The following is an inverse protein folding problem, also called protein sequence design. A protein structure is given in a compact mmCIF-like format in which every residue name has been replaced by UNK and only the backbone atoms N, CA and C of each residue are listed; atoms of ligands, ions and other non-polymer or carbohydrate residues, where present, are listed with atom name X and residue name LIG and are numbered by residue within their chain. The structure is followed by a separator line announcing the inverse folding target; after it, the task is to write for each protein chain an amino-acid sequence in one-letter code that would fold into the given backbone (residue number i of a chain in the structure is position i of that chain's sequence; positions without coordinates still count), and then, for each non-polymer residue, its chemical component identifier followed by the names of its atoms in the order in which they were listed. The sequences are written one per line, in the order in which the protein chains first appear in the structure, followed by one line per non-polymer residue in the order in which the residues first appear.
data_IF_464774817320
#
_entry.id   IF_464774817320
#
_cell.length_a   1.000
_cell.length_b   1.000
_cell.length_c   1.000
_cell.angle_alpha   90.00
_cell.angle_beta   90.00
_cell.angle_gamma   90.00
#
_symmetry.space_group_name_H-M   'P 1'
#
loop_
_entity.id
_entity.type
_entity.pdbx_description
1 polymer ?
#
# COMPACT_ATOMS: atom_id res chain seq x y z
N UNK A 1 -4.68 -38.23 3.77
CA UNK A 1 -4.52 -37.34 2.96
C UNK A 1 -3.67 -36.46 3.48
N UNK A 2 -3.01 -36.56 4.58
CA UNK A 2 -1.65 -35.30 5.18
C UNK A 2 -0.60 -35.96 4.80
N UNK A 3 -0.42 -37.73 4.34
CA UNK A 3 0.89 -38.21 3.56
C UNK A 3 1.50 -37.98 2.20
N UNK A 4 0.48 -37.92 1.16
CA UNK A 4 0.90 -37.57 0.27
C UNK A 4 1.87 -36.01 -0.12
N UNK A 5 1.45 -35.21 0.44
CA UNK A 5 1.97 -33.95 0.11
C UNK A 5 3.67 -33.57 1.35
N UNK A 6 3.72 -34.27 2.19
CA UNK A 6 4.87 -34.24 2.50
C UNK A 6 6.35 -34.86 1.11
N UNK A 7 5.74 -35.86 1.07
CA UNK A 7 6.66 -36.54 0.25
C UNK A 7 6.81 -36.34 -1.43
N UNK A 8 5.82 -35.18 -2.04
CA UNK A 8 6.30 -34.34 -3.21
C UNK A 8 6.99 -33.13 -3.24
N UNK A 9 7.06 -32.92 -1.16
CA UNK A 9 7.85 -31.29 -0.87
C UNK A 9 9.50 -31.89 -0.75
N UNK A 10 9.50 -33.08 -0.37
CA UNK A 10 11.16 -33.96 -0.11
C UNK A 10 11.81 -33.93 -2.08
N UNK A 11 10.60 -34.31 -2.65
CA UNK A 11 11.40 -34.54 -4.27
C UNK A 11 11.96 -33.12 -5.03
N UNK A 12 10.66 -32.26 -4.75
CA UNK A 12 11.44 -31.07 -4.87
C UNK A 12 12.59 -30.31 -4.33
N UNK A 13 12.73 -30.83 -3.18
CA UNK A 13 13.95 -30.12 -2.50
C UNK A 13 15.05 -31.01 -2.60
N UNK A 14 15.29 -32.05 -2.73
CA UNK A 14 15.93 -32.84 -3.38
C UNK A 14 16.39 -32.80 -4.84
N UNK A 15 15.66 -32.42 -5.76
CA UNK A 15 15.53 -31.70 -7.52
C UNK A 15 16.01 -30.60 -7.45
N UNK A 16 15.96 -29.56 -6.56
CA UNK A 16 16.36 -28.26 -6.52
C UNK A 16 17.53 -28.23 -5.81
N UNK A 17 18.00 -28.94 -5.39
CA UNK A 17 19.43 -29.13 -4.11
C UNK A 17 20.25 -29.96 -5.69
N UNK A 18 19.68 -31.06 -6.28
CA UNK A 18 20.34 -31.37 -7.48
C UNK A 18 20.87 -30.51 -8.78
N UNK A 19 19.62 -29.78 -8.63
CA UNK A 19 19.45 -28.22 -10.06
C UNK A 19 20.94 -27.49 -9.54
N UNK A 20 21.24 -27.30 -8.20
CA UNK A 20 22.14 -26.44 -7.92
C UNK A 20 23.28 -27.09 -7.64
N UNK A 21 23.46 -28.09 -7.05
CA UNK A 21 24.86 -28.68 -7.73
C UNK A 21 25.35 -28.78 -8.84
N UNK A 22 24.45 -29.22 -9.93
CA UNK A 22 25.11 -29.46 -11.52
C UNK A 22 24.85 -27.56 -11.78
N UNK A 23 24.35 -26.53 -11.27
CA UNK A 23 24.92 -25.51 -11.62
C UNK A 23 25.79 -24.50 -11.21
N UNK A 24 26.15 -24.96 -9.65
CA UNK A 24 27.63 -25.13 -9.11
C UNK A 24 28.84 -25.37 -10.04
N UNK A 25 28.87 -26.70 -10.13
CA UNK A 25 30.09 -27.48 -11.16
C UNK A 25 30.26 -26.43 -12.48
N UNK A 26 29.29 -26.44 -12.80
CA UNK A 26 29.34 -25.09 -14.10
C UNK A 26 30.02 -23.75 -13.80
N UNK A 27 29.20 -22.79 -12.99
CA UNK A 27 29.98 -22.28 -12.45
C UNK A 27 31.24 -21.62 -12.16
N UNK A 28 31.60 -23.05 -11.04
CA UNK A 28 33.20 -23.32 -10.87
C UNK A 28 33.80 -23.81 -12.01
N UNK A 29 33.73 -24.40 -12.68
CA UNK A 29 34.35 -24.73 -14.09
C UNK A 29 34.26 -23.46 -14.79
N UNK A 30 33.37 -22.12 -15.08
CA UNK A 30 33.29 -21.30 -15.79
C UNK A 30 34.47 -20.07 -14.89
N UNK A 31 34.36 -20.24 -14.21
CA UNK A 31 35.56 -19.68 -13.02
C UNK A 31 36.94 -19.46 -13.13
N UNK A 32 37.19 -21.22 -12.97
CA UNK A 32 38.36 -21.90 -13.17
C UNK A 32 38.50 -21.73 -14.50
N UNK A 33 38.27 -21.70 -15.79
CA UNK A 33 38.27 -21.53 -17.47
C UNK A 33 38.66 -19.93 -17.58
N UNK A 34 37.73 -19.33 -16.99
CA UNK A 34 38.11 -17.53 -16.92
C UNK A 34 39.36 -17.19 -16.60
N UNK A 35 39.76 -17.51 -14.88
CA UNK A 35 40.64 -17.56 -14.33
C UNK A 35 41.85 -17.96 -14.90
N UNK A 36 41.93 -19.24 -15.64
CA UNK A 36 42.68 -19.98 -16.28
C UNK A 36 43.45 -18.94 -17.32
N UNK A 37 42.56 -18.21 -18.15
CA UNK A 37 42.98 -17.48 -19.71
C UNK A 37 43.50 -16.27 -18.65
N UNK A 38 43.28 -15.79 -17.58
CA UNK A 38 43.67 -13.96 -17.15
C UNK A 38 44.71 -14.00 -16.32
N UNK A 39 44.87 -14.85 -15.55
CA UNK A 39 46.41 -15.10 -14.46
C UNK A 39 47.53 -15.76 -14.58
N UNK A 40 47.90 -15.72 -16.28
CA UNK A 40 49.19 -16.61 -16.55
C UNK A 40 50.63 -16.52 -15.62
N UNK A 41 50.51 -15.51 -14.30
CA UNK A 41 52.33 -15.78 -13.65
C UNK A 41 52.17 -15.40 -12.59
N UNK A 42 51.25 -15.83 -11.42
CA UNK A 42 51.39 -15.76 -9.91
C UNK A 42 50.58 -16.77 -9.82
N UNK A 43 50.63 -18.17 -9.50
CA UNK A 43 50.07 -19.47 -8.93
C UNK A 43 49.09 -18.91 -7.53
N UNK A 44 49.29 -18.07 -6.27
CA UNK A 44 48.82 -18.11 -5.57
C UNK A 44 47.69 -16.94 -5.48
N UNK A 45 47.87 -16.00 -5.95
CA UNK A 45 47.17 -15.04 -6.10
C UNK A 45 45.41 -15.99 -6.79
N UNK A 46 45.76 -16.97 -7.66
CA UNK A 46 45.22 -17.33 -8.91
C UNK A 46 44.20 -18.52 -7.80
N UNK A 47 45.19 -19.06 -6.65
CA UNK A 47 44.48 -20.01 -5.86
C UNK A 47 43.15 -19.39 -5.17
N UNK A 48 43.79 -18.22 -4.57
CA UNK A 48 42.94 -17.56 -3.50
C UNK A 48 41.80 -16.79 -4.21
N UNK A 49 41.91 -16.52 -5.28
CA UNK A 49 40.89 -15.79 -6.31
C UNK A 49 39.53 -16.57 -6.36
N UNK A 50 40.09 -18.05 -6.31
CA UNK A 50 39.19 -19.45 -6.91
C UNK A 50 38.92 -19.78 -5.38
N UNK A 51 39.62 -20.17 -4.78
CA UNK A 51 39.22 -20.10 -3.18
C UNK A 51 38.19 -19.16 -2.52
N UNK A 52 38.36 -18.05 -2.53
CA UNK A 52 36.97 -17.32 -2.43
C UNK A 52 35.71 -16.58 -3.34
N UNK A 53 35.99 -17.08 -4.21
CA UNK A 53 35.09 -17.27 -5.07
C UNK A 53 34.28 -18.63 -4.55
N UNK A 54 34.71 -19.82 -4.80
CA UNK A 54 33.84 -20.90 -4.39
C UNK A 54 33.26 -20.67 -3.32
N UNK A 55 33.95 -20.60 -2.35
CA UNK A 55 33.39 -19.78 -0.69
C UNK A 55 32.14 -19.05 -0.82
N UNK A 56 32.40 -18.26 -1.99
CA UNK A 56 30.67 -16.75 -1.73
C UNK A 56 30.33 -17.57 -2.53
N UNK A 57 30.35 -18.61 -3.76
CA UNK A 57 29.06 -19.47 -3.98
C UNK A 57 28.38 -20.42 -3.15
N UNK A 58 29.02 -20.55 -2.21
CA UNK A 58 28.70 -22.01 -1.37
C UNK A 58 27.96 -21.07 -0.26
N UNK A 59 28.14 -20.34 0.26
CA UNK A 59 27.41 -19.34 1.30
C UNK A 59 25.98 -18.47 0.39
N UNK A 60 26.40 -18.36 -0.43
CA UNK A 60 24.81 -17.90 -1.22
C UNK A 60 23.85 -19.16 -1.52
N UNK A 61 24.66 -20.45 -1.90
CA UNK A 61 23.42 -21.57 -1.71
C UNK A 61 23.11 -22.17 -0.37
N UNK A 62 23.99 -22.02 0.52
CA UNK A 62 23.35 -21.98 1.95
C UNK A 62 21.96 -21.14 2.33
N UNK A 63 22.27 -19.89 2.03
CA UNK A 63 21.30 -18.91 2.02
C UNK A 63 20.19 -18.95 1.40
N UNK A 64 20.30 -19.46 -0.09
CA UNK A 64 19.43 -19.65 -0.94
C UNK A 64 18.23 -21.24 -0.29
N UNK A 65 19.06 -22.32 0.37
CA UNK A 65 18.15 -23.38 0.96
C UNK A 65 18.06 -23.15 1.99
N UNK A 66 18.53 -22.03 2.77
CA UNK A 66 17.76 -21.57 4.20
C UNK A 66 16.32 -20.99 3.61
N UNK A 67 16.29 -19.97 2.64
CA UNK A 67 15.26 -19.11 2.37
C UNK A 67 14.28 -19.67 1.77
N UNK A 68 14.36 -20.73 1.17
CA UNK A 68 13.63 -22.19 0.20
C UNK A 68 12.54 -22.99 1.47
N UNK A 69 13.62 -23.33 2.74
CA UNK A 69 13.05 -23.75 4.22
C UNK A 69 12.51 -22.89 4.31
N UNK A 70 12.89 -21.83 4.81
CA UNK A 70 11.71 -20.69 5.66
C UNK A 70 10.82 -20.38 4.87
N UNK A 71 10.35 -20.36 3.79
CA UNK A 71 9.20 -19.97 2.75
C UNK A 71 8.56 -21.56 2.90
N UNK A 72 8.83 -22.53 2.32
CA UNK A 72 8.01 -23.03 2.96
C UNK A 72 7.78 -23.57 4.47
N UNK A 73 7.98 -23.40 5.37
CA UNK A 73 7.68 -23.61 6.49
C UNK A 73 6.37 -22.15 7.27
N UNK A 74 6.75 -21.25 6.45
CA UNK A 74 6.19 -19.67 6.78
C UNK A 74 5.11 -19.35 5.62
N UNK A 75 5.77 -19.10 4.40
CA UNK A 75 5.32 -18.77 3.01
C UNK A 75 5.24 -17.10 3.14
N UNK A 76 6.79 -17.30 3.84
CA UNK A 76 7.14 -15.20 3.61
C UNK A 76 7.14 -15.03 2.30
N UNK A 77 7.31 -15.34 1.42
CA UNK A 77 7.80 -15.14 -0.32
C UNK A 77 6.17 -14.35 -0.96
N UNK A 78 5.35 -15.58 -0.22
CA UNK A 78 3.84 -15.21 -0.60
C UNK A 78 3.18 -13.96 -0.30
N UNK A 79 2.57 -13.44 -1.09
CA UNK A 79 1.85 -11.96 -1.33
C UNK A 79 0.75 -11.90 -2.26
N UNK A 80 -0.41 -12.08 -1.71
CA UNK A 80 -1.69 -12.44 -2.44
C UNK A 80 -1.70 -11.00 -3.23
N UNK A 81 -1.15 -9.72 -3.05
CA UNK A 81 -1.73 -8.78 -3.74
C UNK A 81 -0.23 -8.55 -5.03
N UNK A 82 0.94 -9.36 -4.88
CA UNK A 82 1.84 -9.46 -6.01
C UNK A 82 1.33 -10.36 -7.00
N UNK A 83 0.04 -11.25 -7.25
CA UNK A 83 -0.42 -12.01 -7.98
C UNK A 83 -1.32 -11.24 -8.87
N UNK A 84 -1.78 -9.98 -8.48
CA UNK A 84 -2.81 -9.34 -9.57
C UNK A 84 -2.24 -7.45 -9.11
N UNK A 85 -2.59 -7.22 -10.38
CA UNK A 85 -1.70 -6.08 -10.37
C UNK A 85 -3.40 -5.50 -9.74
N UNK A 86 -3.13 -4.39 -8.50
CA UNK A 86 -4.35 -3.77 -8.19
C UNK A 86 -4.52 -2.55 -8.41
N UNK A 87 -5.59 -2.17 -9.37
CA UNK A 87 -6.07 -1.01 -9.59
C UNK A 87 -6.82 -0.43 -9.16
N UNK A 88 -6.65 0.93 -9.63
CA UNK A 88 -7.41 2.03 -8.43
C UNK A 88 -9.31 1.71 -7.50
N UNK A 89 -9.83 0.75 -8.62
CA UNK A 89 -11.31 0.64 -7.56
C UNK A 89 -11.44 -0.82 -6.86
N UNK A 90 -10.07 -1.39 -7.40
CA UNK A 90 -9.90 -2.97 -6.45
C UNK A 90 -9.11 -1.85 -4.85
N UNK A 91 -8.73 -1.60 -5.20
CA UNK A 91 -7.63 -0.68 -3.89
C UNK A 91 -8.37 0.45 -3.30
N UNK A 92 -9.25 1.22 -4.03
CA UNK A 92 -10.64 2.13 -3.26
C UNK A 92 -11.79 0.79 -2.53
N UNK A 93 -12.05 0.42 -2.68
CA UNK A 93 -13.23 -1.06 -2.16
C UNK A 93 -11.75 -1.37 -0.80
N UNK A 94 -10.40 -1.69 -1.15
CA UNK A 94 -9.80 -2.16 0.22
C UNK A 94 -9.39 -1.17 1.39
N UNK A 95 -9.41 0.13 0.56
CA UNK A 95 -9.39 1.40 1.51
C UNK A 95 -10.74 1.19 2.49
N UNK A 96 -11.85 1.41 1.64
CA UNK A 96 -13.37 1.51 2.33
C UNK A 96 -13.55 0.08 3.35
N UNK A 97 -13.13 -0.66 2.91
CA UNK A 97 -12.85 -2.14 3.93
C UNK A 97 -12.41 -1.89 5.06
N UNK A 98 -11.34 -1.71 5.23
CA UNK A 98 -10.69 -1.37 6.76
C UNK A 98 -11.29 -0.21 7.22
N UNK A 99 -11.38 0.67 6.34
CA UNK A 99 -12.15 2.38 7.57
C UNK A 99 -13.65 1.69 8.03
N UNK A 100 -14.46 0.97 7.06
CA UNK A 100 -15.48 0.65 7.66
C UNK A 100 -15.79 -0.39 8.92
N UNK A 101 -16.34 0.32 10.05
CA UNK A 101 -15.97 -0.14 11.06
C UNK A 101 -16.64 -1.40 11.36
N UNK A 102 -18.18 -1.63 10.41
CA UNK A 102 -18.74 -2.63 10.31
C UNK A 102 -18.44 -3.79 9.79
N UNK A 103 -17.12 -3.60 8.98
CA UNK A 103 -16.91 -5.05 7.59
C UNK A 103 -16.37 -6.18 8.15
N UNK A 104 -16.25 -7.07 7.55
CA UNK A 104 -15.88 -8.12 7.75
C UNK A 104 -14.58 -8.72 8.63
N UNK A 105 -13.23 -7.59 8.66
CA UNK A 105 -12.37 -7.74 9.33
C UNK A 105 -12.42 -7.47 11.04
N UNK A 106 -13.57 -7.06 11.62
CA UNK A 106 -14.24 -7.38 12.73
C UNK A 106 -12.89 -6.45 14.01
N UNK A 107 -12.47 -5.47 13.33
CA UNK A 107 -12.08 -4.76 14.58
C UNK A 107 -12.47 -3.66 15.00
N UNK A 108 -13.97 -3.50 14.50
CA UNK A 108 -14.73 -2.04 14.77
C UNK A 108 -14.03 -0.96 14.46
N UNK A 109 -13.74 -0.01 15.37
CA UNK A 109 -13.62 1.19 14.55
C UNK A 109 -11.96 1.16 15.03
N UNK A 110 -11.30 0.43 15.28
CA UNK A 110 -9.89 0.66 15.47
C UNK A 110 -9.11 1.15 13.85
N UNK A 111 -9.30 0.43 12.70
CA UNK A 111 -8.86 0.98 11.27
C UNK A 111 -9.29 2.87 11.18
N UNK A 112 -10.42 2.91 11.09
CA UNK A 112 -11.15 4.10 10.96
C UNK A 112 -10.52 5.44 12.08
N UNK A 113 -10.45 4.75 13.26
CA UNK A 113 -10.26 5.30 14.72
C UNK A 113 -8.37 6.08 14.70
N UNK A 114 -7.59 5.35 14.31
CA UNK A 114 -6.10 5.41 13.97
C UNK A 114 -5.80 6.18 12.31
N UNK A 115 -6.90 6.04 11.59
CA UNK A 115 -6.66 6.73 10.19
C UNK A 115 -6.85 8.18 10.28
N UNK A 116 -8.05 8.55 11.18
CA UNK A 116 -8.99 10.12 11.84
C UNK A 116 -7.67 10.52 12.38
N UNK A 117 -6.94 9.90 13.38
CA UNK A 117 -5.90 10.32 14.63
C UNK A 117 -4.93 10.67 13.96
N UNK A 118 -4.43 10.20 12.77
CA UNK A 118 -3.37 10.67 11.59
C UNK A 118 -3.42 11.98 10.97
N UNK A 119 -4.53 11.84 11.03
CA UNK A 119 -5.61 12.68 10.15
C UNK A 119 -5.43 14.53 10.48
N UNK A 120 -5.66 14.09 12.24
CA UNK A 120 -6.01 15.09 12.86
C UNK A 120 -7.39 15.61 13.08
N UNK A 121 -8.39 14.40 12.52
CA UNK A 121 -9.51 14.71 12.48
C UNK A 121 -9.85 14.88 13.93
N UNK A 122 -10.78 15.76 14.04
CA UNK A 122 -11.74 16.45 15.84
C UNK A 122 -12.52 14.88 15.76
N UNK A 123 -12.68 14.77 17.11
CA UNK A 123 -13.64 13.51 17.17
C UNK A 123 -14.36 13.65 18.74
N UNK A 124 -15.47 13.27 18.73
CA UNK A 124 -16.57 13.47 20.17
C UNK A 124 -16.20 12.36 20.84
N UNK A 125 -15.83 10.81 20.15
CA UNK A 125 -15.91 9.65 20.48
C UNK A 125 -15.38 9.20 19.48
N UNK A 126 -14.97 7.51 20.33
CA UNK A 126 -14.16 6.42 19.67
C UNK A 126 -15.28 5.38 18.33
N UNK A 127 -16.37 5.97 19.33
CA UNK A 127 -17.48 4.89 18.48
C UNK A 127 -18.41 5.80 17.82
N UNK A 128 -17.61 7.14 16.89
CA UNK A 128 -18.79 7.88 16.03
C UNK A 128 -19.10 7.05 14.72
N UNK A 129 -20.30 7.41 14.90
CA UNK A 129 -21.19 6.79 13.03
C UNK A 129 -20.34 7.91 12.00
N UNK A 130 -19.13 6.94 11.50
CA UNK A 130 -18.87 7.77 10.13
C UNK A 130 -19.79 6.41 8.81
N UNK A 131 -20.28 6.93 7.70
CA UNK A 131 -21.05 6.34 6.61
C UNK A 131 -19.36 6.16 6.18
N UNK A 132 -18.76 5.13 5.60
CA UNK A 132 -17.60 4.85 4.37
C UNK A 132 -18.11 4.32 3.26
N UNK A 133 -18.13 4.91 1.84
CA UNK A 133 -18.58 4.33 0.39
C UNK A 133 -17.40 4.59 -0.48
N UNK A 134 -17.20 3.30 -1.57
CA UNK A 134 -16.09 3.49 -2.54
C UNK A 134 -16.68 3.46 -3.96
N UNK A 135 -16.47 3.93 -4.48
CA UNK A 135 -16.77 3.89 -6.20
C UNK A 135 -18.19 4.69 -6.00
N UNK A 136 -18.68 5.75 -4.96
CA UNK A 136 -20.34 6.40 -5.14
C UNK A 136 -19.48 7.85 -5.82
N UNK A 137 -20.76 7.68 -6.61
CA UNK A 137 -20.61 9.14 -7.58
C UNK A 137 -19.24 9.50 -8.44
N UNK A 138 -18.72 8.41 -8.51
CA UNK A 138 -17.47 8.60 -9.07
C UNK A 138 -16.61 8.65 -8.35
N UNK A 139 -16.79 8.98 -6.75
CA UNK A 139 -15.47 9.35 -5.91
C UNK A 139 -14.96 7.40 -5.03
N UNK A 140 -13.62 7.69 -5.31
CA UNK A 140 -12.83 6.42 -5.04
C UNK A 140 -13.27 6.00 -3.75
N UNK A 141 -12.79 6.63 -2.63
CA UNK A 141 -13.58 6.92 -1.27
C UNK A 141 -14.27 7.56 -0.31
N UNK A 142 -15.28 7.68 0.16
CA UNK A 142 -15.62 8.56 0.88
C UNK A 142 -16.26 8.43 2.07
N UNK A 143 -15.82 8.89 3.24
CA UNK A 143 -15.87 9.47 4.54
C UNK A 143 -17.15 10.09 5.50
N UNK A 144 -18.42 10.13 5.57
CA UNK A 144 -19.05 11.57 6.15
C UNK A 144 -19.47 10.60 7.88
N UNK A 145 -19.77 12.20 8.60
CA UNK A 145 -20.57 11.87 9.96
C UNK A 145 -21.18 13.18 10.00
N UNK A 146 -22.49 13.33 10.51
CA UNK A 146 -23.14 14.06 11.20
C UNK A 146 -22.95 14.99 11.59
N UNK A 147 -22.44 15.08 13.16
CA UNK A 147 -21.97 15.47 14.24
C UNK A 147 -20.75 15.03 14.77
N UNK A 148 -19.34 15.74 14.95
CA UNK A 148 -19.60 17.17 13.96
C UNK A 148 -19.31 17.17 12.70
N UNK A 149 -20.34 17.79 11.72
CA UNK A 149 -20.36 17.80 10.15
C UNK A 149 -19.02 17.33 9.70
N UNK A 150 -18.68 16.44 8.78
CA UNK A 150 -17.45 16.46 9.08
C UNK A 150 -17.19 15.45 7.25
N UNK A 151 -16.72 15.39 6.28
CA UNK A 151 -15.93 14.97 4.84
C UNK A 151 -14.90 15.12 5.03
N UNK A 152 -14.33 13.57 4.35
CA UNK A 152 -13.09 13.30 3.77
C UNK A 152 -12.99 12.55 2.93
N UNK A 153 -12.87 12.80 1.79
CA UNK A 153 -12.92 12.33 0.30
C UNK A 153 -11.09 11.91 0.26
N UNK A 154 -11.30 10.73 -0.67
CA UNK A 154 -9.87 10.46 -0.69
C UNK A 154 -9.92 9.71 -2.52
N UNK A 155 -8.95 10.43 -3.11
CA UNK A 155 -9.29 10.53 -4.84
C UNK A 155 -7.55 9.58 -4.66
N UNK A 156 -7.98 8.17 -5.12
CA UNK A 156 -7.14 6.95 -5.67
C UNK A 156 -6.23 6.85 -6.66
N UNK A 157 -4.52 7.37 -6.87
CA UNK A 157 -3.92 6.88 -7.80
C UNK A 157 -3.39 6.06 -7.85
N UNK A 158 -3.90 4.51 -7.81
CA UNK A 158 -2.80 3.30 -7.57
C UNK A 158 -1.90 2.91 -8.62
N UNK A 159 -2.22 3.30 -9.86
CA UNK A 159 -2.34 2.78 -11.06
C UNK A 159 -1.84 4.37 -12.19
N UNK A 160 -1.27 5.29 -11.75
CA UNK A 160 -0.46 6.18 -12.61
C UNK A 160 -1.77 7.34 -13.21
N UNK A 161 -2.83 6.97 -13.14
CA UNK A 161 -4.06 7.39 -14.41
C UNK A 161 -3.63 8.88 -14.40
N UNK A 162 -3.85 9.59 -15.76
CA UNK A 162 -4.17 11.16 -15.32
C UNK A 162 -5.31 11.13 -14.32
N UNK A 163 -4.87 12.89 -14.33
CA UNK A 163 -6.12 13.54 -13.38
C UNK A 163 -7.33 13.79 -14.71
N UNK A 164 -8.75 13.68 -14.07
CA UNK A 164 -9.95 13.92 -14.67
C UNK A 164 -10.10 15.57 -14.27
N UNK A 165 -10.57 16.67 -15.85
CA UNK A 165 -10.80 17.74 -15.64
C UNK A 165 -12.01 17.74 -14.40
N UNK A 166 -11.15 18.79 -13.28
CA UNK A 166 -12.43 19.41 -12.49
C UNK A 166 -12.65 18.61 -11.14
N UNK A 167 -11.71 17.31 -11.40
CA UNK A 167 -12.69 16.39 -10.58
C UNK A 167 -12.49 16.65 -9.07
N UNK A 168 -11.55 16.69 -8.69
CA UNK A 168 -11.57 16.98 -7.27
C UNK A 168 -12.69 18.36 -6.70
N UNK A 169 -12.57 19.17 -7.50
CA UNK A 169 -13.65 20.36 -7.47
C UNK A 169 -15.09 20.05 -7.62
N UNK A 170 -15.30 19.27 -8.19
CA UNK A 170 -16.93 18.58 -8.11
C UNK A 170 -17.00 17.72 -6.37
N UNK A 171 -16.08 16.98 -6.09
CA UNK A 171 -16.33 15.94 -4.94
C UNK A 171 -16.37 17.26 -4.00
N UNK A 172 -15.40 18.14 -3.62
CA UNK A 172 -15.65 19.32 -2.82
C UNK A 172 -16.90 20.01 -2.95
N UNK A 173 -17.49 20.25 -4.03
CA UNK A 173 -18.42 20.87 -4.35
C UNK A 173 -19.88 20.08 -3.59
N UNK A 174 -20.15 18.76 -4.77
CA UNK A 174 -20.88 18.11 -3.88
C UNK A 174 -21.74 17.47 -2.30
N UNK A 175 -20.09 17.17 -1.92
CA UNK A 175 -19.77 16.37 -0.44
C UNK A 175 -19.56 17.54 0.53
N UNK A 176 -18.97 18.73 0.11
CA UNK A 176 -18.48 19.63 1.55
C UNK A 176 -19.44 20.70 1.31
N UNK A 177 -19.27 21.67 0.27
CA UNK A 177 -20.07 22.87 -0.24
C UNK A 177 -21.51 22.87 -0.20
N UNK A 178 -21.96 22.26 -0.97
CA UNK A 178 -23.54 21.50 -1.01
C UNK A 178 -24.25 21.31 -0.37
N UNK A 179 -23.23 20.68 0.99
CA UNK A 179 -23.80 19.79 2.08
C UNK A 179 -24.15 20.88 3.30
N UNK A 180 -22.34 21.87 3.18
CA UNK A 180 -22.77 22.64 4.38
C UNK A 180 -23.84 24.01 4.23
N UNK A 181 -24.13 24.70 2.86
CA UNK A 181 -24.87 25.04 2.43
C UNK A 181 -26.56 24.48 3.31
N UNK A 182 -26.85 23.61 2.05
CA UNK A 182 -28.23 23.04 2.78
C UNK A 182 -28.37 22.95 4.04
N UNK A 183 -27.41 22.34 5.10
CA UNK A 183 -27.53 22.48 6.74
C UNK A 183 -27.30 23.92 7.03
N UNK A 184 -27.27 25.26 6.38
CA UNK A 184 -27.20 26.32 7.05
C UNK A 184 -26.22 26.42 7.40
N UNK A 185 -25.12 25.67 7.52
CA UNK A 185 -23.81 26.34 8.31
C UNK A 185 -22.86 27.31 8.05
N UNK A 186 -22.42 28.22 9.45
CA UNK A 186 -21.64 29.49 8.97
C UNK A 186 -20.71 29.40 7.64
N UNK A 187 -20.48 30.78 7.43
CA UNK A 187 -20.01 31.28 5.97
C UNK A 187 -18.70 30.24 6.07
N UNK A 188 -18.03 30.44 7.44
CA UNK A 188 -16.42 30.32 7.51
C UNK A 188 -16.66 29.02 7.41
N UNK A 189 -17.35 28.01 7.19
CA UNK A 189 -17.32 26.27 6.80
C UNK A 189 -17.55 26.24 5.07
N UNK A 190 -17.92 27.52 5.25
CA UNK A 190 -18.31 27.10 3.31
C UNK A 190 -17.45 28.06 2.37
N UNK A 191 -16.86 28.98 3.06
CA UNK A 191 -15.57 29.56 2.43
C UNK A 191 -14.49 28.94 2.59
N UNK A 192 -14.12 28.52 3.97
CA UNK A 192 -12.77 28.05 4.32
C UNK A 192 -13.11 26.65 5.37
N UNK A 193 -13.68 25.36 4.52
CA UNK A 193 -13.74 24.55 5.67
C UNK A 193 -12.72 24.15 6.64
N UNK A 194 -12.71 23.90 7.55
CA UNK A 194 -11.91 23.22 8.66
C UNK A 194 -11.14 22.33 8.50
N UNK A 195 -9.87 22.35 8.64
CA UNK A 195 -8.86 20.87 8.07
C UNK A 195 -9.28 19.94 9.29
N UNK A 196 -9.36 19.99 10.54
CA UNK A 196 -10.04 19.17 11.60
C UNK A 196 -11.44 18.35 11.10
N UNK A 197 -12.17 18.62 10.07
CA UNK A 197 -13.63 18.28 9.87
C UNK A 197 -13.59 18.09 8.44
N UNK A 198 -13.18 18.54 7.34
CA UNK A 198 -13.11 18.57 5.83
C UNK A 198 -11.44 17.86 5.29
N UNK A 199 -11.12 17.19 4.78
CA UNK A 199 -10.14 16.84 3.94
C UNK A 199 -10.45 16.36 2.86
N UNK A 200 -9.23 16.62 1.52
CA UNK A 200 -9.31 16.03 0.55
C UNK A 200 -7.88 15.20 0.55
N UNK A 201 -8.12 14.14 0.39
CA UNK A 201 -6.60 13.11 0.00
C UNK A 201 -6.33 13.09 -1.16
N UNK A 202 -5.47 13.05 -2.04
CA UNK A 202 -4.83 12.80 -3.05
C UNK A 202 -3.99 11.77 -3.24
N UNK A 203 -4.26 10.16 -3.02
CA UNK A 203 -3.45 9.21 -2.44
C UNK A 203 -2.72 9.05 -3.88
N UNK A 204 -1.04 8.64 -4.11
CA UNK A 204 -0.48 8.15 -4.76
C UNK A 204 0.69 7.44 -4.62
N UNK A 205 1.09 6.53 -5.53
CA UNK A 205 2.71 5.64 -5.22
C UNK A 205 3.48 6.57 -4.83
N UNK A 206 3.49 7.62 -5.93
CA UNK A 206 4.52 8.17 -5.76
C UNK A 206 5.15 9.55 -5.64
N UNK A 207 6.22 10.52 -5.04
CA UNK A 207 5.94 11.79 -4.90
C UNK A 207 5.77 13.04 -5.89
N UNK A 208 6.03 12.59 -6.92
CA UNK A 208 6.05 13.48 -8.21
C UNK A 208 4.41 13.42 -8.72
N UNK A 209 3.63 12.49 -8.49
CA UNK A 209 1.93 12.25 -8.65
C UNK A 209 1.28 13.05 -7.91
N UNK A 210 1.44 13.97 -8.04
CA UNK A 210 0.75 15.11 -6.93
C UNK A 210 -0.83 15.66 -8.06
N UNK A 211 -1.87 16.53 -7.60
CA UNK A 211 -2.89 16.88 -8.23
C UNK A 211 -2.72 18.14 -9.20
N UNK A 212 -3.07 17.86 -10.35
CA UNK A 212 -2.92 19.01 -11.21
C UNK A 212 -3.80 20.12 -11.37
N UNK A 213 -3.43 21.29 -11.50
CA UNK A 213 -4.21 22.77 -11.62
C UNK A 213 -5.73 22.48 -12.02
N UNK A 214 -6.09 21.92 -12.72
CA UNK A 214 -6.75 21.53 -13.37
C UNK A 214 -8.00 20.44 -12.68
N UNK A 215 -7.14 19.61 -11.81
CA UNK A 215 -8.43 19.09 -11.24
C UNK A 215 -9.14 19.68 -10.23
N UNK A 216 -8.22 20.85 -9.74
CA UNK A 216 -8.70 21.77 -8.95
C UNK A 216 -9.51 22.75 -8.97
N UNK A 217 -9.66 22.98 -10.24
CA UNK A 217 -10.48 24.43 -10.96
C UNK A 217 -11.81 23.96 -10.93
N UNK A 218 -12.68 24.87 -10.86
CA UNK A 218 -13.79 25.45 -10.96
C UNK A 218 -13.96 25.16 -12.43
N UNK A 219 -15.24 24.06 -12.72
CA UNK A 219 -15.73 24.40 -14.30
C UNK A 219 -15.92 25.34 -15.06
N UNK A 220 -15.98 25.65 -16.15
CA UNK A 220 -15.98 26.96 -17.16
C UNK A 220 -17.17 26.94 -17.12
N UNK A 221 -18.73 26.29 -17.20
CA UNK A 221 -19.90 26.62 -17.02
C UNK A 221 -20.56 26.99 -16.10
N UNK A 222 -19.28 26.41 -14.78
CA UNK A 222 -20.24 26.83 -13.54
C UNK A 222 -20.36 28.64 -13.28
N UNK A 223 -20.96 28.82 -12.38
CA UNK A 223 -21.49 30.56 -11.87
C UNK A 223 -20.23 30.79 -11.60
N UNK A 224 -19.97 32.17 -11.40
CA UNK A 224 -19.11 33.42 -11.13
C UNK A 224 -19.27 33.56 -9.45
N UNK A 225 -20.52 32.97 -8.78
CA UNK A 225 -20.58 33.07 -7.05
C UNK A 225 -19.57 31.81 -6.50
N UNK A 226 -18.69 30.71 -7.17
CA UNK A 226 -18.59 29.59 -6.55
C UNK A 226 -16.47 30.21 -7.33
N UNK A 227 -15.51 29.82 -6.15
CA UNK A 227 -14.39 30.23 -5.80
C UNK A 227 -13.48 29.25 -7.28
N UNK A 228 -12.75 30.24 -7.81
CA UNK A 228 -12.09 29.11 -8.89
C UNK A 228 -11.61 28.14 -8.89
N UNK A 229 -10.90 28.15 -7.98
CA UNK A 229 -10.43 26.95 -7.28
C UNK A 229 -10.81 26.47 -6.03
N UNK A 230 -10.42 25.20 -5.44
CA UNK A 230 -11.14 24.64 -4.16
C UNK A 230 -10.49 25.46 -2.92
N UNK A 231 -11.29 26.06 -1.92
CA UNK A 231 -10.86 26.65 -0.83
C UNK A 231 -10.35 25.53 0.07
N UNK A 232 -9.93 24.61 -0.16
CA UNK A 232 -9.55 23.42 0.57
C UNK A 232 -8.53 22.79 0.63
N UNK A 233 -7.31 22.71 0.90
CA UNK A 233 -5.87 22.37 0.49
C UNK A 233 -5.28 20.45 0.15
N UNK A 234 -5.75 20.21 -0.99
CA UNK A 234 -5.90 19.06 -1.35
C UNK A 234 -4.55 18.21 -0.24
N UNK A 235 -4.18 17.53 0.31
CA UNK A 235 -2.83 16.66 0.99
C UNK A 235 -2.62 15.72 0.28
N UNK A 236 -1.27 15.93 -0.59
CA UNK A 236 -0.76 14.72 -1.17
C UNK A 236 -0.51 13.75 -0.04
N UNK A 237 -0.41 12.66 -0.25
CA UNK A 237 -0.41 11.36 0.59
C UNK A 237 0.40 10.51 -0.13
N UNK A 238 1.15 9.54 0.34
CA UNK A 238 1.62 8.05 -0.15
C UNK A 238 1.25 6.87 0.72
N UNK A 239 0.94 6.07 -0.52
CA UNK A 239 0.90 4.87 -0.18
C UNK A 239 1.72 4.28 0.73
N UNK A 240 3.10 4.13 0.02
CA UNK A 240 4.57 3.65 1.16
C UNK A 240 4.39 4.80 2.69
N UNK A 241 4.24 5.80 2.71
CA UNK A 241 4.14 6.26 3.80
C UNK A 241 2.97 6.47 4.95
N UNK A 242 1.88 7.16 4.47
CA UNK A 242 0.65 7.74 5.17
C UNK A 242 0.14 5.68 5.46
N UNK A 243 -0.47 5.38 4.42
CA UNK A 243 -1.30 4.28 4.19
C UNK A 243 -0.47 2.94 4.73
N UNK A 244 0.57 2.86 4.60
CA UNK A 244 1.25 1.49 5.61
C UNK A 244 1.74 2.13 6.95
N UNK A 245 2.24 3.58 7.59
CA UNK A 245 2.37 4.07 8.93
C UNK A 245 0.83 3.70 9.64
N UNK A 246 -0.39 3.66 8.89
CA UNK A 246 -1.47 4.01 9.27
C UNK A 246 -1.88 2.42 10.18
N UNK A 247 -1.73 1.53 8.71
CA UNK A 247 -1.79 -0.05 9.00
C UNK A 247 -0.66 -0.29 10.53
N UNK A 248 0.27 -0.10 10.08
CA UNK A 248 1.42 -0.81 11.00
C UNK A 248 0.68 -0.11 12.42
N UNK A 249 0.42 0.52 12.54
CA UNK A 249 -0.16 1.15 13.76
C UNK A 249 -1.49 0.82 14.31
N UNK A 250 -2.12 0.38 13.39
CA UNK A 250 -3.52 -0.43 13.31
C UNK A 250 -3.02 -1.97 14.19
N UNK A 251 -2.00 -2.49 12.91
CA UNK A 251 -1.72 -4.07 13.35
C UNK A 251 -1.06 -4.23 15.12
N UNK A 252 -0.20 -3.39 15.15
CA UNK A 252 0.11 -2.90 16.74
C UNK A 252 -0.59 -2.93 18.08
N UNK A 253 -1.75 -2.70 17.75
CA UNK A 253 -2.92 -2.49 17.93
C UNK A 253 -4.31 -4.39 17.88
N UNK A 254 -3.83 -5.15 16.87
CA UNK A 254 -4.60 -6.52 16.78
C UNK A 254 -3.89 -7.49 17.35
N UNK A 255 -4.81 -8.28 18.19
CA UNK A 255 -4.35 -9.45 19.19
C UNK A 255 -3.75 -10.06 18.10
N UNK A 256 -2.07 -10.59 18.65
CA UNK A 256 -1.75 -11.21 18.21
C UNK A 256 -1.71 -12.69 17.45
N UNK A 257 -2.71 -12.99 18.03
CA UNK A 257 -4.08 -14.52 17.64
C UNK A 257 -4.39 -14.36 16.58
N UNK A 258 -4.86 -12.69 16.17
CA UNK A 258 -5.39 -12.85 14.96
C UNK A 258 -5.06 -12.88 13.50
N UNK A 259 -4.53 -14.03 13.05
CA UNK A 259 -3.55 -14.34 11.87
C UNK A 259 -3.86 -13.55 10.98
N UNK A 260 -5.50 -13.51 10.61
CA UNK A 260 -5.89 -13.52 9.39
C UNK A 260 -5.56 -12.04 8.61
N UNK A 261 -6.14 -11.48 9.77
CA UNK A 261 -6.30 -9.46 9.46
C UNK A 261 -4.67 -9.16 9.53
N UNK A 262 -3.75 -9.56 10.37
CA UNK A 262 -2.57 -9.27 10.60
C UNK A 262 -1.84 -9.64 9.44
N UNK A 263 -2.03 -10.55 9.05
CA UNK A 263 -1.25 -11.11 7.69
C UNK A 263 -1.60 -10.60 6.58
N UNK A 264 -3.21 -10.25 6.16
CA UNK A 264 -3.18 -9.85 5.26
C UNK A 264 -2.63 -8.09 5.43
N UNK A 265 -2.80 -7.22 6.24
CA UNK A 265 -1.94 -6.00 6.48
C UNK A 265 -0.57 -5.80 6.59
N UNK A 266 0.13 -6.94 7.07
CA UNK A 266 1.50 -7.31 6.46
C UNK A 266 1.82 -7.30 5.40
N UNK A 267 0.88 -8.40 4.31
CA UNK A 267 0.87 -7.94 2.78
C UNK A 267 0.93 -6.55 1.85
N UNK A 268 0.16 -6.07 2.82
CA UNK A 268 -0.67 -4.89 2.06
C UNK A 268 0.68 -3.85 2.32
N UNK A 269 1.41 -3.44 3.49
CA UNK A 269 2.54 -3.19 4.29
C UNK A 269 3.67 -3.30 2.91
N UNK A 270 4.13 -4.87 2.84
CA UNK A 270 5.37 -5.21 2.59
C UNK A 270 5.13 -4.51 0.46
N UNK A 271 3.30 -4.62 0.51
CA UNK A 271 3.32 -4.60 -1.17
C UNK A 271 3.31 -3.55 -1.88
N UNK A 272 3.76 -2.20 -0.88
CA UNK A 272 3.66 -0.48 -1.06
C UNK A 272 5.52 -0.30 -0.31
N UNK A 273 5.64 -0.96 0.40
CA UNK A 273 7.28 -0.56 0.71
C UNK A 273 8.58 -0.65 -0.43
#
# INVERSE_FOLDING_TARGET
MKEINLHIADNTINEFTKVSHNFLDNVISSIEKTTNIHLQNQSDYKKTFIQKTTELVENILEINTQSIIKNKETSCDFNMLSLFSIGETQHSFLLAHFLNPNAEHGQGHLFLNEFLDLLKIERLSENENWIVTSEKGRIDVLLKRVQPHSVIVIENKSNYAGDQNNQLYRYWYQEIYRTISERHLPNDYILNPPERYYQLLYLSPEHWKIPTTNTLSKPTEWGDDLPNEIPLKAKHILFSDFICKWLQISLDKIPKDNHRIREYVKQYIEYWN
#
